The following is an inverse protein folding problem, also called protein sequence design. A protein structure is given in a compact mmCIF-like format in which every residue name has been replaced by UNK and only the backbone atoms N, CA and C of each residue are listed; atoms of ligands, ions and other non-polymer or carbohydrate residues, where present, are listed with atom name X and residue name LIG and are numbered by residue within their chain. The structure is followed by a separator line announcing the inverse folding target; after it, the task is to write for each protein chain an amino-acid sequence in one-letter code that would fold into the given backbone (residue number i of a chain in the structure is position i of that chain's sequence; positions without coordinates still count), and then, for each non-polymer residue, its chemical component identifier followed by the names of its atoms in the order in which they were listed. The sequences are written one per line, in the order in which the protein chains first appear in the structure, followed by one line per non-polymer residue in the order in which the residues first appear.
data_IF_052108236820
#
_entry.id   IF_052108236820
#
_cell.length_a   1.000
_cell.length_b   1.000
_cell.length_c   1.000
_cell.angle_alpha   90.00
_cell.angle_beta   90.00
_cell.angle_gamma   90.00
#
_symmetry.space_group_name_H-M   'P 1'
#
loop_
_entity.id
_entity.type
_entity.pdbx_description
1 polymer ?
#
# COMPACT_ATOMS: atom_id res chain seq x y z
N UNK A 1 -92.12 -27.20 5.68
CA UNK A 1 -90.89 -26.06 6.07
C UNK A 1 -89.83 -27.18 5.43
N UNK A 2 -88.45 -26.15 4.91
CA UNK A 2 -87.65 -26.59 4.69
C UNK A 2 -86.72 -27.16 3.21
N UNK A 3 -86.70 -26.21 2.78
CA UNK A 3 -85.56 -26.92 1.81
C UNK A 3 -84.26 -26.32 1.48
N UNK A 4 -83.38 -27.05 1.86
CA UNK A 4 -81.86 -27.05 2.13
C UNK A 4 -81.19 -26.11 0.91
N UNK A 5 -81.12 -24.90 0.82
CA UNK A 5 -80.22 -24.48 -0.53
C UNK A 5 -78.56 -24.66 0.09
N UNK A 6 -78.21 -25.27 -0.12
CA UNK A 6 -76.27 -25.21 0.02
C UNK A 6 -75.68 -24.38 -1.57
N UNK A 7 -75.14 -23.18 -0.82
CA UNK A 7 -74.62 -22.58 -1.55
C UNK A 7 -73.22 -23.31 -1.60
N UNK A 8 -72.66 -23.07 -3.23
CA UNK A 8 -71.37 -23.58 -3.69
C UNK A 8 -70.29 -22.59 -2.78
N UNK A 9 -69.30 -22.68 -2.41
CA UNK A 9 -68.03 -21.99 -1.77
C UNK A 9 -67.49 -22.15 -3.07
N UNK A 10 -67.32 -20.69 -3.68
CA UNK A 10 -66.42 -20.16 -5.09
C UNK A 10 -65.56 -20.25 -4.85
N UNK A 11 -64.97 -22.00 -5.28
CA UNK A 11 -63.31 -21.59 -5.35
C UNK A 11 -62.96 -20.60 -6.05
N UNK A 12 -61.46 -19.88 -5.91
CA UNK A 12 -61.14 -18.67 -6.36
C UNK A 12 -60.08 -19.43 -7.67
N UNK A 13 -60.44 -19.59 -8.88
CA UNK A 13 -59.53 -19.79 -9.71
C UNK A 13 -59.35 -19.41 -10.08
N UNK A 14 -57.71 -19.00 -9.65
CA UNK A 14 -56.27 -18.46 -10.82
C UNK A 14 -56.67 -18.64 -12.41
N UNK A 15 -56.94 -17.36 -12.85
CA UNK A 15 -56.85 -17.73 -14.26
C UNK A 15 -55.49 -17.78 -14.59
N UNK A 16 -55.71 -19.53 -15.74
CA UNK A 16 -54.73 -20.40 -16.37
C UNK A 16 -53.85 -19.38 -16.87
N UNK A 17 -53.72 -18.28 -17.73
CA UNK A 17 -53.25 -17.23 -18.06
C UNK A 17 -52.25 -16.80 -16.77
N UNK A 18 -52.52 -16.18 -15.44
CA UNK A 18 -51.82 -15.83 -14.73
C UNK A 18 -51.06 -17.12 -13.84
N UNK A 19 -51.53 -17.88 -13.76
CA UNK A 19 -50.38 -19.36 -13.48
C UNK A 19 -49.25 -19.97 -14.40
N UNK A 20 -49.37 -19.83 -15.59
CA UNK A 20 -48.79 -19.86 -16.81
C UNK A 20 -47.89 -18.63 -16.34
N UNK A 21 -48.19 -17.22 -16.30
CA UNK A 21 -47.02 -16.28 -16.08
C UNK A 21 -46.11 -16.02 -14.91
N UNK A 22 -46.86 -16.91 -13.60
CA UNK A 22 -46.39 -17.33 -12.55
C UNK A 22 -44.84 -18.21 -12.28
N UNK A 23 -45.25 -19.45 -13.24
CA UNK A 23 -44.59 -20.78 -13.72
C UNK A 23 -43.21 -19.93 -14.65
N UNK A 24 -43.35 -19.14 -15.13
CA UNK A 24 -42.50 -18.71 -16.10
C UNK A 24 -41.47 -17.88 -15.74
N UNK A 25 -41.99 -16.69 -14.24
CA UNK A 25 -41.32 -16.05 -13.42
C UNK A 25 -40.59 -16.94 -12.87
N UNK A 26 -40.77 -18.03 -12.45
CA UNK A 26 -40.02 -18.67 -11.05
C UNK A 26 -39.12 -19.66 -12.14
N UNK A 27 -39.22 -20.23 -12.80
CA UNK A 27 -38.17 -20.89 -13.97
C UNK A 27 -37.20 -19.53 -14.40
N UNK A 28 -37.23 -18.72 -14.48
CA UNK A 28 -36.11 -17.37 -14.82
C UNK A 28 -35.22 -17.21 -13.28
N UNK A 29 -36.16 -17.15 -11.86
CA UNK A 29 -35.51 -16.95 -11.11
C UNK A 29 -34.32 -18.24 -11.08
N UNK A 30 -35.22 -19.46 -11.60
CA UNK A 30 -34.18 -20.35 -10.48
C UNK A 30 -32.73 -20.70 -11.79
N UNK A 31 -33.78 -20.74 -13.08
CA UNK A 31 -31.97 -20.52 -13.85
C UNK A 31 -31.30 -19.75 -13.24
N UNK A 32 -31.21 -18.01 -12.69
CA UNK A 32 -30.49 -16.82 -12.14
C UNK A 32 -29.88 -17.49 -10.95
N UNK A 33 -30.53 -18.43 -10.51
CA UNK A 33 -30.37 -18.93 -8.83
C UNK A 33 -28.89 -19.96 -9.22
N UNK A 34 -28.73 -20.90 -10.39
CA UNK A 34 -28.40 -21.59 -10.67
C UNK A 34 -27.12 -20.93 -11.76
N UNK A 35 -26.99 -19.90 -12.36
CA UNK A 35 -26.33 -19.33 -12.58
C UNK A 35 -25.11 -18.43 -11.44
N UNK A 36 -26.06 -17.78 -10.46
CA UNK A 36 -25.05 -17.34 -9.57
C UNK A 36 -24.76 -18.63 -8.88
N UNK A 37 -24.78 -19.81 -8.48
CA UNK A 37 -24.08 -20.86 -7.71
C UNK A 37 -22.98 -21.23 -9.00
N UNK A 38 -23.03 -21.26 -10.22
CA UNK A 38 -22.01 -21.53 -10.61
C UNK A 38 -20.93 -20.30 -10.57
N UNK A 39 -21.20 -19.27 -10.50
CA UNK A 39 -20.31 -18.35 -10.60
C UNK A 39 -19.18 -18.10 -8.99
N UNK A 40 -20.24 -18.61 -8.23
CA UNK A 40 -19.91 -18.48 -6.57
C UNK A 40 -18.88 -19.48 -6.50
N UNK A 41 -19.11 -21.18 -6.81
CA UNK A 41 -18.50 -22.50 -6.59
C UNK A 41 -17.24 -22.92 -7.76
N UNK A 42 -17.19 -22.50 -8.80
CA UNK A 42 -16.47 -22.71 -10.12
C UNK A 42 -15.16 -21.71 -10.32
N UNK A 43 -15.69 -20.39 -10.17
CA UNK A 43 -15.05 -19.33 -10.48
C UNK A 43 -14.91 -18.00 -9.03
N UNK A 44 -15.45 -18.80 -8.03
CA UNK A 44 -15.30 -17.69 -6.69
C UNK A 44 -13.78 -18.13 -6.11
N UNK A 45 -13.19 -18.92 -6.34
CA UNK A 45 -12.06 -18.87 -5.79
C UNK A 45 -10.72 -18.19 -6.65
N UNK A 46 -11.07 -17.95 -8.11
CA UNK A 46 -10.41 -17.22 -8.68
C UNK A 46 -10.71 -15.48 -8.78
N UNK A 47 -11.99 -15.61 -8.33
CA UNK A 47 -12.19 -13.69 -8.29
C UNK A 47 -11.99 -13.53 -7.04
N UNK A 48 -11.88 -14.16 -5.75
CA UNK A 48 -11.16 -14.33 -4.95
C UNK A 48 -9.43 -13.67 -4.75
N UNK A 49 -8.91 -14.52 -5.78
CA UNK A 49 -7.48 -14.15 -5.87
C UNK A 49 -7.13 -12.99 -6.37
N UNK A 50 -7.66 -12.91 -7.74
CA UNK A 50 -7.93 -11.24 -8.17
C UNK A 50 -8.31 -10.42 -7.02
N UNK A 51 -9.12 -10.61 -6.33
CA UNK A 51 -9.36 -9.46 -5.55
C UNK A 51 -8.14 -9.30 -4.56
N UNK A 52 -8.08 -10.25 -3.98
CA UNK A 52 -6.46 -10.68 -2.86
C UNK A 52 -5.09 -9.98 -3.64
N UNK A 53 -4.88 -10.34 -5.27
CA UNK A 53 -3.54 -9.76 -6.16
C UNK A 53 -4.04 -8.12 -6.00
N UNK A 54 -5.12 -7.45 -6.16
CA UNK A 54 -5.67 -6.03 -6.16
C UNK A 54 -5.48 -5.65 -4.23
N UNK A 55 -5.61 -6.38 -3.58
CA UNK A 55 -5.51 -5.65 -2.26
C UNK A 55 -4.17 -6.09 -1.36
N UNK A 56 -2.97 -6.69 -1.92
CA UNK A 56 -1.68 -6.99 -1.69
C UNK A 56 -0.98 -6.12 -2.53
N UNK A 57 -0.68 -5.32 -1.80
CA UNK A 57 0.36 -4.32 -1.89
C UNK A 57 1.93 -4.66 -1.48
N UNK A 58 2.58 -5.90 -2.47
CA UNK A 58 3.65 -6.32 -2.07
C UNK A 58 5.23 -5.25 -2.18
N UNK A 59 5.41 -5.01 -1.12
CA UNK A 59 6.65 -4.08 -1.13
C UNK A 59 7.61 -5.06 -1.00
N UNK A 60 9.00 -4.99 -2.16
CA UNK A 60 9.82 -5.95 -1.66
C UNK A 60 10.43 -4.96 -0.78
N UNK A 61 11.10 -5.28 0.47
CA UNK A 61 12.19 -4.71 0.74
C UNK A 61 13.60 -5.07 0.56
N UNK A 62 14.23 -4.12 -0.26
CA UNK A 62 15.72 -4.43 -0.49
C UNK A 62 16.66 -4.93 0.70
N UNK A 63 16.91 -6.12 0.74
CA UNK A 63 18.06 -6.61 1.58
C UNK A 63 19.10 -5.74 1.55
N UNK A 64 19.98 -5.81 3.02
CA UNK A 64 20.53 -4.87 3.46
C UNK A 64 22.04 -6.05 1.94
N UNK A 65 23.10 -5.04 1.48
CA UNK A 65 24.14 -5.56 0.46
C UNK A 65 25.07 -5.74 1.30
N UNK A 66 25.70 -7.47 0.99
CA UNK A 66 26.81 -8.38 1.73
C UNK A 66 28.00 -6.79 1.53
N UNK A 67 28.43 -7.02 2.75
CA UNK A 67 30.25 -6.04 3.31
C UNK A 67 31.29 -7.07 1.94
N UNK A 68 32.30 -6.08 1.80
CA UNK A 68 33.14 -6.62 0.93
C UNK A 68 34.23 -5.83 1.98
N UNK A 69 35.87 -7.19 1.86
CA UNK A 69 36.49 -6.97 2.88
C UNK A 69 37.67 -7.37 2.07
N UNK A 70 38.93 -6.74 2.79
CA UNK A 70 40.23 -6.85 2.17
C UNK A 70 40.75 -8.47 2.23
N UNK A 71 41.63 -9.16 2.15
CA UNK A 71 42.17 -9.88 2.24
C UNK A 71 42.90 -10.43 4.30
N UNK A 72 43.08 -9.16 4.82
CA UNK A 72 43.13 -8.73 6.48
C UNK A 72 42.07 -9.13 6.83
N UNK A 73 40.78 -9.00 6.11
CA UNK A 73 39.36 -8.87 7.37
C UNK A 73 38.73 -7.18 7.33
N UNK A 74 39.43 -6.54 6.75
CA UNK A 74 39.65 -4.76 6.52
C UNK A 74 38.02 -4.27 5.77
N UNK A 75 37.09 -3.96 6.43
CA UNK A 75 35.82 -3.41 5.82
C UNK A 75 36.32 -2.41 4.84
N UNK A 76 36.29 -2.89 3.40
CA UNK A 76 36.73 -1.87 2.24
C UNK A 76 34.83 -1.32 1.92
N UNK A 77 33.84 -2.08 1.76
CA UNK A 77 32.57 -1.45 1.98
C UNK A 77 31.45 -2.09 2.39
N UNK A 78 30.31 -1.25 2.95
CA UNK A 78 29.97 -1.12 3.86
C UNK A 78 28.39 -1.02 3.86
N UNK A 79 27.16 -1.43 3.85
CA UNK A 79 26.09 -0.81 3.87
C UNK A 79 25.21 -0.27 5.26
N UNK A 80 25.06 1.08 5.05
CA UNK A 80 24.91 1.79 6.32
C UNK A 80 23.01 1.79 5.90
N UNK A 81 22.12 0.92 7.30
CA UNK A 81 20.87 1.47 7.27
C UNK A 81 20.65 2.72 6.87
N UNK A 82 19.79 3.53 6.36
CA UNK A 82 19.14 4.53 6.07
C UNK A 82 17.65 4.40 5.92
N UNK A 83 16.89 5.43 6.08
CA UNK A 83 15.86 5.59 5.59
C UNK A 83 15.05 6.50 4.86
N UNK A 84 14.08 5.84 3.49
CA UNK A 84 13.13 6.88 2.78
C UNK A 84 12.19 7.21 3.24
N UNK A 85 12.04 8.42 3.05
CA UNK A 85 10.54 9.44 3.43
C UNK A 85 9.77 9.53 2.45
N UNK A 86 8.22 8.89 2.25
CA UNK A 86 7.55 9.03 1.41
C UNK A 86 6.27 9.46 1.74
N UNK A 87 5.70 10.43 1.02
CA UNK A 87 4.36 10.98 1.69
C UNK A 87 2.71 10.16 0.49
N UNK A 88 1.59 9.87 0.85
CA UNK A 88 0.41 9.62 -0.08
C UNK A 88 -0.33 10.79 0.86
N UNK A 89 -0.62 11.95 -0.01
CA UNK A 89 -1.30 13.10 0.04
C UNK A 89 -2.60 13.00 0.12
N UNK A 90 -2.91 12.00 -0.23
CA UNK A 90 -4.72 11.56 -0.47
C UNK A 90 -5.00 10.89 0.71
N UNK A 91 -4.13 10.57 1.83
CA UNK A 91 -4.17 10.02 3.47
C UNK A 91 -4.11 11.26 4.41
N UNK A 92 -3.55 12.40 3.97
CA UNK A 92 -3.84 13.54 4.68
C UNK A 92 -4.90 14.43 4.63
N UNK A 93 -6.10 14.02 5.30
CA UNK A 93 -6.84 14.35 4.82
C UNK A 93 -7.88 14.29 6.11
N UNK A 94 -8.71 15.94 6.43
CA UNK A 94 -9.52 15.61 7.87
C UNK A 94 -11.05 15.36 7.35
N UNK A 95 -11.59 14.61 7.82
CA UNK A 95 -12.81 14.27 7.53
C UNK A 95 -13.92 14.70 8.36
N UNK A 96 -14.71 15.82 7.92
CA UNK A 96 -15.73 16.47 8.78
C UNK A 96 -17.21 16.44 8.13
N UNK A 97 -18.06 16.74 9.04
CA UNK A 97 -19.64 16.58 8.26
C UNK A 97 -19.83 17.70 7.66
N UNK A 98 -19.10 18.89 7.89
CA UNK A 98 -19.33 20.12 6.90
C UNK A 98 -18.15 20.27 6.40
N UNK A 99 -18.42 20.17 5.16
CA UNK A 99 -17.28 19.90 3.58
C UNK A 99 -16.37 21.43 3.31
N UNK A 100 -16.98 22.15 3.80
CA UNK A 100 -15.93 23.29 3.26
C UNK A 100 -15.17 23.35 4.76
N UNK A 101 -15.51 23.06 6.01
CA UNK A 101 -14.53 23.06 6.92
C UNK A 101 -13.67 21.99 7.06
N UNK A 102 -13.99 20.91 6.83
CA UNK A 102 -13.06 19.83 5.87
C UNK A 102 -11.98 20.18 4.93
N UNK A 103 -11.53 20.78 4.27
CA UNK A 103 -11.22 21.46 3.35
C UNK A 103 -10.42 22.31 3.80
N UNK A 104 -10.65 23.22 4.96
CA UNK A 104 -10.19 24.36 5.42
C UNK A 104 -8.89 23.34 6.40
N UNK A 105 -9.65 22.57 7.23
CA UNK A 105 -8.98 21.44 8.44
C UNK A 105 -7.75 21.10 7.36
N UNK A 106 -8.12 20.07 6.27
CA UNK A 106 -6.99 19.14 5.45
C UNK A 106 -5.77 21.04 5.03
N UNK A 107 -6.10 21.68 4.53
CA UNK A 107 -4.94 22.50 4.09
C UNK A 107 -4.33 23.14 5.26
N UNK A 108 -4.82 23.13 6.25
CA UNK A 108 -4.45 23.72 7.90
C UNK A 108 -3.56 22.28 8.26
N UNK A 109 -3.76 21.39 7.82
CA UNK A 109 -2.95 20.04 8.01
C UNK A 109 -1.65 19.76 7.42
N UNK A 110 -1.79 20.09 6.16
CA UNK A 110 -1.19 19.43 4.97
C UNK A 110 0.06 21.02 4.70
N UNK A 111 -0.11 21.91 5.21
CA UNK A 111 0.79 23.05 5.57
C UNK A 111 1.75 22.61 7.12
N UNK A 112 0.97 22.24 7.86
CA UNK A 112 1.72 21.99 9.49
C UNK A 112 2.74 20.56 8.49
N UNK A 113 2.23 19.84 7.88
CA UNK A 113 2.94 18.74 7.72
C UNK A 113 4.20 19.22 6.90
N UNK A 114 3.87 19.68 5.87
CA UNK A 114 5.05 20.42 5.01
C UNK A 114 6.51 20.94 5.92
N UNK A 115 5.55 22.12 7.16
CA UNK A 115 6.51 23.02 7.46
C UNK A 115 7.30 22.15 8.62
N UNK A 116 6.97 21.00 9.35
CA UNK A 116 7.84 19.91 9.40
C UNK A 116 8.68 19.36 9.23
N UNK A 117 8.35 18.69 7.73
CA UNK A 117 9.34 17.75 7.24
C UNK A 117 10.46 18.96 6.64
N UNK A 118 10.25 20.04 6.37
CA UNK A 118 10.85 20.89 5.85
C UNK A 118 12.06 21.16 6.98
N UNK A 119 11.67 21.82 8.01
CA UNK A 119 12.33 21.83 8.95
C UNK A 119 13.56 20.73 9.84
N UNK A 120 13.01 19.17 9.40
CA UNK A 120 13.68 18.14 10.37
C UNK A 120 14.39 17.85 8.79
N UNK A 121 14.13 17.92 7.81
CA UNK A 121 15.09 17.51 6.84
C UNK A 121 15.66 18.91 5.77
N UNK A 122 15.84 19.74 6.09
CA UNK A 122 16.17 21.11 5.54
C UNK A 122 16.13 21.49 4.21
N UNK A 123 14.82 21.28 3.83
CA UNK A 123 14.45 21.13 2.59
C UNK A 123 13.51 22.35 2.72
N UNK A 124 13.72 23.10 1.22
CA UNK A 124 12.93 23.94 0.38
C UNK A 124 11.12 23.93 1.35
N UNK A 125 10.76 24.55 1.75
CA UNK A 125 8.83 24.67 2.29
C UNK A 125 8.37 24.72 1.34
N UNK A 126 8.44 25.33 0.37
CA UNK A 126 7.43 25.40 -0.85
C UNK A 126 7.48 24.41 -1.69
N UNK A 127 8.79 23.66 -2.52
CA UNK A 127 8.54 22.52 -2.53
C UNK A 127 8.12 21.26 -1.99
N UNK A 128 8.26 21.76 -1.28
CA UNK A 128 7.77 20.48 0.07
C UNK A 128 6.21 20.57 0.10
N UNK A 129 5.64 21.54 0.46
CA UNK A 129 4.39 22.18 0.31
C UNK A 129 3.50 21.65 -0.93
N UNK A 130 4.35 21.78 -2.17
CA UNK A 130 3.84 21.67 -3.23
C UNK A 130 3.53 19.88 -3.32
N UNK A 131 4.70 18.85 -3.11
CA UNK A 131 4.86 17.37 -2.80
C UNK A 131 3.39 16.92 -2.12
N UNK A 132 3.30 17.79 -0.88
CA UNK A 132 2.19 17.33 0.27
C UNK A 132 1.10 17.29 -0.22
N UNK A 133 0.98 18.21 -1.67
CA UNK A 133 -0.37 19.33 -1.53
C UNK A 133 -0.99 18.54 -3.39
N UNK A 134 0.07 17.59 -3.64
CA UNK A 134 0.15 17.11 -4.86
C UNK A 134 -1.35 15.70 -4.79
N UNK A 135 -1.75 16.08 -6.15
CA UNK A 135 -2.63 14.56 -6.81
C UNK A 135 -2.58 13.34 -6.57
N UNK A 136 -0.70 13.10 -6.54
CA UNK A 136 0.00 11.73 -7.06
C UNK A 136 -0.41 11.08 -5.75
N UNK A 137 -0.22 9.72 -6.02
CA UNK A 137 -0.67 8.79 -4.73
C UNK A 137 0.77 8.19 -4.07
N UNK A 138 1.84 8.68 -4.24
CA UNK A 138 2.85 8.85 -3.91
C UNK A 138 3.94 9.75 -4.38
N UNK A 139 4.68 10.28 -3.36
CA UNK A 139 5.92 11.53 -3.88
C UNK A 139 6.74 11.23 -2.25
N UNK A 140 8.17 11.66 -2.88
CA UNK A 140 9.17 11.15 -2.29
C UNK A 140 9.53 12.49 -1.60
N UNK A 141 9.60 12.47 -0.14
CA UNK A 141 10.26 13.78 0.25
C UNK A 141 11.81 13.70 0.77
N UNK A 142 12.31 13.41 1.22
CA UNK A 142 13.35 12.78 1.33
C UNK A 142 14.34 11.30 1.23
N UNK A 143 15.25 11.02 0.22
CA UNK A 143 15.57 9.72 0.20
C UNK A 143 16.83 9.43 0.63
N UNK A 144 17.59 8.36 1.75
CA UNK A 144 19.03 7.84 2.07
C UNK A 144 19.06 9.15 3.46
N UNK A 145 17.40 8.78 4.26
CA UNK A 145 17.87 9.93 5.21
C UNK A 145 18.76 9.14 6.06
N UNK A 146 19.55 9.76 7.49
CA UNK A 146 20.15 9.11 8.60
C UNK A 146 19.03 9.01 9.07
N UNK A 147 19.36 7.77 10.76
CA UNK A 147 18.40 7.28 11.53
C UNK A 147 17.78 8.80 12.54
N UNK A 148 19.11 9.64 12.74
CA UNK A 148 18.94 10.68 13.63
C UNK A 148 17.12 11.86 13.50
N UNK A 149 17.25 11.90 12.17
CA UNK A 149 16.54 12.41 10.92
C UNK A 149 15.21 11.62 11.47
N UNK A 150 15.10 10.67 11.21
CA UNK A 150 13.78 10.11 11.54
C UNK A 150 13.03 9.80 12.58
N UNK A 151 14.44 9.89 13.60
CA UNK A 151 13.69 9.71 15.34
C UNK A 151 12.95 10.80 15.37
N UNK A 152 13.37 11.75 15.10
CA UNK A 152 12.68 13.12 15.24
C UNK A 152 11.75 13.31 14.69
N UNK A 153 11.34 12.95 13.55
CA UNK A 153 10.01 12.30 13.04
C UNK A 153 9.45 12.23 13.17
N UNK A 154 9.57 10.42 13.66
CA UNK A 154 8.62 9.44 14.66
C UNK A 154 8.21 10.39 16.04
N UNK A 155 8.93 11.09 16.62
CA UNK A 155 8.43 11.91 17.99
C UNK A 155 7.62 12.83 17.42
N UNK A 156 7.56 13.96 16.39
CA UNK A 156 6.58 14.66 16.00
C UNK A 156 5.44 13.86 15.51
N UNK A 157 5.58 13.28 14.81
CA UNK A 157 4.43 12.77 14.09
C UNK A 157 4.03 11.71 15.59
N UNK A 158 4.14 11.38 16.99
CA UNK A 158 3.72 10.90 17.39
C UNK A 158 2.97 11.79 18.83
N UNK A 159 3.70 13.15 19.06
CA UNK A 159 3.10 14.76 19.44
C UNK A 159 1.45 14.93 18.47
N UNK A 160 1.88 14.88 17.37
CA UNK A 160 0.90 15.93 16.57
C UNK A 160 -0.57 14.37 16.21
N UNK A 161 -0.14 13.17 16.43
CA UNK A 161 -0.76 12.26 15.98
C UNK A 161 -1.01 11.96 14.33
N UNK A 162 -0.36 12.21 13.76
CA UNK A 162 -0.19 12.37 12.03
C UNK A 162 0.47 11.14 11.76
N UNK A 163 -0.03 9.87 11.58
CA UNK A 163 0.55 8.84 11.33
C UNK A 163 -0.07 8.67 9.85
N UNK A 164 -1.28 9.27 9.19
CA UNK A 164 -1.70 8.71 8.39
C UNK A 164 -1.38 9.49 6.75
N UNK A 165 -0.55 8.89 5.98
CA UNK A 165 -0.12 9.64 4.71
C UNK A 165 1.54 9.60 4.32
N UNK A 166 2.33 9.48 5.88
CA UNK A 166 3.65 9.46 5.66
C UNK A 166 3.88 7.90 6.01
N UNK A 167 5.06 7.63 5.47
CA UNK A 167 5.63 6.13 5.16
C UNK A 167 6.70 6.46 5.34
N UNK A 168 8.00 5.63 5.92
CA UNK A 168 8.96 5.49 5.95
C UNK A 168 9.48 4.62 5.74
N UNK A 169 10.16 3.85 4.52
CA UNK A 169 10.34 2.92 3.91
C UNK A 169 12.25 2.81 4.66
N UNK A 170 12.42 1.72 5.15
CA UNK A 170 13.97 0.78 5.04
C UNK A 170 14.68 1.20 3.76
N UNK A 171 16.08 1.25 3.96
CA UNK A 171 16.48 1.39 2.87
C UNK A 171 18.31 1.36 3.22
N UNK A 172 18.71 1.30 2.43
CA UNK A 172 20.45 1.29 2.52
C UNK A 172 21.16 1.65 1.87
N UNK A 173 22.02 2.35 1.81
CA UNK A 173 23.19 3.36 1.51
C UNK A 173 24.76 2.52 1.51
N UNK A 174 25.63 2.73 0.21
CA UNK A 174 26.51 1.98 0.12
C UNK A 174 27.78 3.23 1.01
N UNK A 175 28.80 2.65 1.55
CA UNK A 175 30.00 3.38 2.40
C UNK A 175 31.06 2.74 1.90
N UNK A 176 32.12 3.49 1.42
CA UNK A 176 33.27 3.59 1.21
C UNK A 176 34.45 3.96 1.83
N UNK A 177 34.49 3.08 3.25
CA UNK A 177 35.52 4.25 4.33
C UNK A 177 37.03 4.34 3.70
N UNK A 178 37.95 3.63 2.92
CA UNK A 178 38.96 4.54 2.22
C UNK A 178 38.96 5.10 0.94
N UNK A 179 37.68 5.13 0.50
CA UNK A 179 37.37 6.44 -0.64
C UNK A 179 38.09 5.64 -2.20
N UNK A 180 38.96 6.86 -2.16
CA UNK A 180 40.01 6.40 -3.75
C UNK A 180 41.01 5.18 -3.90
N UNK A 181 40.91 4.97 -2.73
CA UNK A 181 42.08 3.62 -2.84
C UNK A 181 42.04 2.26 -3.26
N UNK A 182 40.94 2.18 -3.51
CA UNK A 182 40.37 0.91 -4.76
C UNK A 182 39.27 1.32 -5.69
N UNK A 183 39.14 2.39 -5.66
CA UNK A 183 37.96 2.94 -6.22
C UNK A 183 37.65 1.97 -7.65
N UNK A 184 38.42 2.05 -8.27
CA UNK A 184 38.65 1.69 -9.67
C UNK A 184 37.80 0.10 -9.85
N UNK A 185 38.94 -0.68 -9.17
CA UNK A 185 38.39 -1.74 -8.49
C UNK A 185 37.48 -2.90 -7.59
N UNK A 186 36.88 -1.89 -6.75
CA UNK A 186 35.96 -2.12 -5.90
C UNK A 186 34.60 -1.56 -6.92
N UNK A 187 34.47 -0.48 -7.30
CA UNK A 187 33.71 0.36 -7.79
C UNK A 187 32.90 0.88 -7.39
N UNK A 188 31.47 0.87 -7.89
CA UNK A 188 30.19 1.99 -6.97
C UNK A 188 29.02 1.25 -7.57
N UNK A 189 28.04 1.92 -6.11
CA UNK A 189 26.68 1.32 -6.27
C UNK A 189 25.95 2.65 -6.84
N UNK A 190 24.83 1.91 -7.73
CA UNK A 190 23.68 3.15 -7.45
C UNK A 190 22.60 3.30 -6.51
N UNK A 191 21.85 4.31 -7.11
CA UNK A 191 21.11 4.87 -6.35
C UNK A 191 19.91 3.63 -5.51
N UNK A 192 19.75 3.03 -6.61
CA UNK A 192 18.56 1.76 -6.35
C UNK A 192 19.75 0.13 -5.44
N UNK A 193 20.80 0.43 -5.19
CA UNK A 193 22.11 -0.09 -4.32
C UNK A 193 22.29 -1.57 -5.27
N UNK A 194 21.98 -1.25 -6.59
CA UNK A 194 22.63 -2.08 -7.51
C UNK A 194 24.24 -1.69 -8.53
N UNK A 195 24.90 -2.13 -8.20
CA UNK A 195 26.12 -2.13 -8.40
C UNK A 195 26.36 -2.28 -10.08
N UNK A 196 27.04 -0.66 -10.17
CA UNK A 196 27.51 -0.66 -11.39
C UNK A 196 28.85 -0.52 -12.13
N UNK A 197 29.98 -0.96 -11.10
CA UNK A 197 31.35 -1.00 -12.17
C UNK A 197 31.82 -1.86 -10.91
N UNK A 198 33.05 -2.46 -11.46
CA UNK A 198 34.28 -3.30 -10.24
C UNK A 198 33.89 -4.80 -10.14
N UNK A 199 33.95 -4.53 -9.19
CA UNK A 199 33.42 -6.08 -7.81
C UNK A 199 32.04 -5.67 -7.53
N UNK A 200 31.75 -4.37 -7.29
CA UNK A 200 29.90 -4.26 -7.00
C UNK A 200 29.44 -4.83 -7.92
N UNK A 201 29.65 -4.72 -9.25
CA UNK A 201 28.67 -4.93 -10.59
C UNK A 201 28.90 -6.69 -10.74
N UNK A 202 30.14 -6.85 -10.58
CA UNK A 202 30.85 -8.61 -11.30
C UNK A 202 30.05 -9.67 -9.59
N UNK A 203 29.70 -9.15 -8.54
CA UNK A 203 29.43 -9.65 -7.17
C UNK A 203 28.07 -9.49 -7.11
N UNK A 204 27.31 -8.61 -8.15
CA UNK A 204 26.29 -8.49 -7.95
C UNK A 204 24.85 -9.05 -6.97
N UNK A 205 24.78 -10.14 -7.43
CA UNK A 205 24.13 -11.12 -7.54
C UNK A 205 24.68 -12.02 -6.00
N UNK A 206 25.19 -12.20 -5.94
CA UNK A 206 26.28 -12.10 -4.80
C UNK A 206 25.68 -11.28 -3.28
N UNK A 207 26.08 -10.37 -3.90
CA UNK A 207 25.68 -8.88 -2.76
C UNK A 207 24.89 -8.29 -2.23
N UNK A 208 23.83 -8.56 -3.54
CA UNK A 208 22.28 -8.08 -3.26
C UNK A 208 21.85 -9.13 -2.45
N UNK A 209 21.83 -10.54 -2.16
CA UNK A 209 21.23 -11.53 -1.79
C UNK A 209 19.62 -11.61 -1.41
N UNK A 210 19.30 -12.10 -0.96
CA UNK A 210 17.76 -12.37 -1.23
C UNK A 210 16.41 -11.76 -0.59
N UNK A 211 15.71 -10.92 -1.60
CA UNK A 211 14.79 -9.96 -1.54
C UNK A 211 14.06 -10.91 -0.50
N UNK A 212 13.72 -10.26 0.74
CA UNK A 212 12.14 -10.72 1.19
C UNK A 212 11.04 -9.91 1.19
N UNK A 213 9.86 -10.55 0.50
CA UNK A 213 8.60 -9.88 0.47
C UNK A 213 8.20 -10.26 1.59
N UNK A 214 7.43 -8.47 1.66
CA UNK A 214 6.59 -8.29 2.91
C UNK A 214 5.08 -8.22 2.09
N UNK A 215 4.33 -8.89 2.51
CA UNK A 215 2.71 -9.13 2.07
C UNK A 215 1.75 -7.54 3.33
N UNK A 216 2.30 -6.56 2.59
CA UNK A 216 1.12 -5.35 3.51
C UNK A 216 -0.18 -5.95 3.15
N UNK A 217 -1.06 -6.25 3.98
CA UNK A 217 -2.72 -6.38 3.54
C UNK A 217 -3.02 -4.60 4.05
N UNK A 218 -3.54 -3.75 3.11
CA UNK A 218 -4.17 -3.12 3.42
C UNK A 218 -5.74 -2.92 3.26
N UNK A 219 -5.93 -2.78 4.95
CA UNK A 219 -7.34 -2.74 5.10
C UNK A 219 -7.83 -1.22 4.92
N UNK A 220 -9.28 -1.18 3.96
CA UNK A 220 -9.49 -0.19 3.84
C UNK A 220 -10.27 1.33 5.17
N UNK A 221 -9.92 0.56 6.45
CA UNK A 221 -9.55 1.63 7.45
C UNK A 221 -8.48 1.34 8.27
N UNK A 222 -7.56 1.53 7.78
CA UNK A 222 -6.18 2.63 9.02
C UNK A 222 -5.39 1.86 9.57
N UNK A 223 -5.07 0.42 9.35
CA UNK A 223 -4.14 -0.27 10.39
C UNK A 223 -3.64 -1.19 8.54
N UNK A 224 -2.19 -0.68 8.35
CA UNK A 224 -2.01 -1.90 7.52
C UNK A 224 -1.04 -2.98 8.83
N UNK A 225 -1.85 -3.91 8.97
CA UNK A 225 -1.15 -5.38 9.79
C UNK A 225 -0.26 -6.38 8.85
N UNK A 226 1.27 -6.10 8.87
CA UNK A 226 2.08 -6.98 8.01
C UNK A 226 2.04 -8.16 8.58
N UNK A 227 2.04 -9.17 7.57
CA UNK A 227 1.61 -10.79 7.88
C UNK A 227 2.97 -11.18 7.26
N UNK A 228 4.17 -11.81 8.29
CA UNK A 228 5.02 -12.56 7.90
C UNK A 228 4.91 -14.09 7.33
N UNK A 229 4.84 -14.38 6.34
CA UNK A 229 5.17 -15.90 6.47
C UNK A 229 6.36 -16.63 6.60
#
# INVERSE_FOLDING_TARGET
MNTKNKSKVKKSSISTRLRNGMIVIFLIMILLIVRLGWLQFVKGSWLKEQMYSQLITSRIISPKRGTIYDANGKELAISAAVDTVTINPNLIMVSDENKELSEIKTKALKEKVAKALSEIFELDYQQTLEKVSSTNYIETIAKKVQKDKIDKLKSWMEEEKVYSGINIDEDSKRYYPYGNLASNLIGFCGDENIGLEGLENEFDDLLTGTPRKNNNISRCNSRIYTRSK
#
